data_IF_370793209476
#
_entry.id   IF_370793209476
#
_cell.length_a   1.000
_cell.length_b   1.000
_cell.length_c   1.000
_cell.angle_alpha   90.00
_cell.angle_beta   90.00
_cell.angle_gamma   90.00
#
_symmetry.space_group_name_H-M   'P 1'
#
loop_
_entity.id
_entity.type
_entity.pdbx_description
1 polymer ?
#
# COMPACT_ATOMS: atom_id res chain seq x y z
N UNK A 1 -73.28 -16.04 28.19
CA UNK A 1 -72.81 -17.50 27.53
C UNK A 1 -71.27 -16.29 27.67
N UNK A 2 -70.56 -17.50 27.94
CA UNK A 2 -68.97 -16.94 28.18
C UNK A 2 -68.59 -17.93 26.70
N UNK A 3 -67.20 -17.00 26.53
CA UNK A 3 -65.83 -17.19 25.32
C UNK A 3 -65.53 -16.67 25.21
N UNK A 4 -64.35 -15.62 25.73
CA UNK A 4 -62.35 -15.76 25.95
C UNK A 4 -62.08 -16.74 25.57
N UNK A 5 -61.26 -15.73 24.06
CA UNK A 5 -60.05 -16.56 23.57
C UNK A 5 -59.09 -14.96 23.30
N UNK A 6 -58.80 -13.93 23.49
CA UNK A 6 -57.18 -14.14 23.89
C UNK A 6 -56.41 -15.23 22.99
N UNK A 7 -55.74 -14.19 22.17
CA UNK A 7 -54.57 -14.48 21.49
C UNK A 7 -53.94 -13.26 21.18
N UNK A 8 -52.81 -13.21 22.23
CA UNK A 8 -51.51 -14.06 22.53
C UNK A 8 -50.56 -13.27 21.49
N UNK A 9 -49.96 -12.99 21.01
CA UNK A 9 -48.58 -13.35 20.29
C UNK A 9 -47.95 -12.33 19.04
N UNK A 10 -47.09 -11.97 20.07
CA UNK A 10 -46.30 -10.68 19.58
C UNK A 10 -45.57 -11.24 18.06
N UNK A 11 -45.48 -10.92 17.43
CA UNK A 11 -44.83 -11.49 16.37
C UNK A 11 -43.57 -10.24 16.18
N UNK A 12 -42.72 -10.62 16.90
CA UNK A 12 -41.10 -10.82 16.80
C UNK A 12 -40.71 -9.74 15.66
N UNK A 13 -39.99 -9.00 15.93
CA UNK A 13 -38.75 -7.97 15.53
C UNK A 13 -38.00 -8.82 14.69
N UNK A 14 -38.16 -9.38 13.37
CA UNK A 14 -36.74 -9.45 12.85
C UNK A 14 -36.64 -8.45 11.51
N UNK A 15 -36.30 -7.29 11.75
CA UNK A 15 -35.73 -6.72 10.50
C UNK A 15 -34.54 -6.03 11.20
N UNK A 16 -33.91 -6.70 12.46
CA UNK A 16 -32.52 -6.05 12.54
C UNK A 16 -31.98 -6.81 11.63
N UNK A 17 -30.81 -5.84 10.86
CA UNK A 17 -28.98 -6.31 10.79
C UNK A 17 -29.43 -7.28 9.46
N UNK A 18 -29.29 -6.25 8.15
CA UNK A 18 -29.24 -6.71 6.73
C UNK A 18 -28.69 -5.39 6.49
N UNK A 19 -27.51 -4.57 7.10
CA UNK A 19 -26.61 -4.06 6.42
C UNK A 19 -25.69 -4.56 5.90
N UNK A 20 -26.01 -5.21 4.42
CA UNK A 20 -24.49 -5.12 4.07
C UNK A 20 -23.25 -4.34 4.48
N UNK A 21 -22.50 -4.57 5.25
CA UNK A 21 -20.96 -4.20 5.02
C UNK A 21 -20.74 -3.77 3.40
N UNK A 22 -21.04 -3.73 2.40
CA UNK A 22 -20.14 -3.04 1.40
C UNK A 22 -19.40 -2.12 2.12
N UNK A 23 -18.24 -2.67 2.52
CA UNK A 23 -16.94 -2.25 3.13
C UNK A 23 -16.63 -1.32 1.70
N UNK A 24 -16.19 -0.49 1.23
CA UNK A 24 -15.90 0.41 0.53
C UNK A 24 -14.66 -0.03 -0.04
N UNK A 25 -14.50 -1.17 -0.92
CA UNK A 25 -13.65 -1.92 -1.46
C UNK A 25 -12.66 -0.46 -2.21
N UNK A 26 -11.55 0.21 -1.82
CA UNK A 26 -11.17 1.11 -3.14
C UNK A 26 -10.97 0.57 -3.98
N UNK A 27 -11.26 1.54 -5.10
CA UNK A 27 -10.56 1.00 -6.86
C UNK A 27 -9.08 0.48 -6.69
N UNK A 28 -8.98 -0.21 -6.84
CA UNK A 28 -7.30 -0.31 -7.23
C UNK A 28 -6.69 0.43 -8.07
N UNK A 29 -7.25 1.00 -9.13
CA UNK A 29 -6.81 1.87 -9.67
C UNK A 29 -6.81 3.84 -9.05
N UNK A 30 -7.83 3.71 -7.98
CA UNK A 30 -7.75 4.97 -6.94
C UNK A 30 -6.58 5.11 -6.40
N UNK A 31 -6.24 3.82 -5.66
CA UNK A 31 -4.73 3.17 -5.29
C UNK A 31 -3.57 3.61 -6.21
N UNK A 32 -3.90 3.07 -6.89
CA UNK A 32 -2.39 3.04 -8.07
C UNK A 32 -1.97 4.69 -8.25
N UNK A 33 -3.61 5.79 -8.50
CA UNK A 33 -3.46 7.22 -8.70
C UNK A 33 -2.69 8.03 -7.49
N UNK A 34 -3.27 6.92 -6.07
CA UNK A 34 -2.44 7.67 -4.98
C UNK A 34 -1.26 8.07 -4.72
N UNK A 35 -0.29 6.28 -5.31
CA UNK A 35 0.95 5.83 -5.13
C UNK A 35 1.37 6.80 -6.49
N UNK A 36 1.08 7.41 -7.56
CA UNK A 36 1.60 8.06 -8.23
C UNK A 36 1.87 9.55 -8.18
N UNK A 37 0.85 9.54 -7.41
CA UNK A 37 1.09 10.90 -7.01
C UNK A 37 1.75 11.28 -5.79
N UNK A 38 1.95 10.53 -4.80
CA UNK A 38 3.52 10.29 -3.93
C UNK A 38 4.74 10.65 -4.73
N UNK A 39 5.00 9.46 -5.51
CA UNK A 39 5.98 9.58 -6.83
C UNK A 39 6.49 11.17 -7.39
N UNK A 40 5.06 11.63 -8.04
CA UNK A 40 5.77 12.86 -8.21
C UNK A 40 6.11 13.82 -7.29
N UNK A 41 5.32 14.10 -6.33
CA UNK A 41 5.76 14.70 -5.16
C UNK A 41 6.97 14.27 -5.09
N UNK A 42 7.61 13.32 -4.81
CA UNK A 42 9.02 13.06 -4.33
C UNK A 42 9.85 13.43 -5.09
N UNK A 43 9.62 13.16 -6.39
CA UNK A 43 10.02 13.81 -7.36
C UNK A 43 10.36 15.34 -7.24
N UNK A 44 9.18 15.87 -6.94
CA UNK A 44 9.37 17.77 -7.08
C UNK A 44 10.21 18.00 -5.65
N UNK A 45 10.16 17.36 -4.78
CA UNK A 45 11.32 17.18 -3.59
C UNK A 45 12.68 17.06 -3.79
N UNK A 46 13.24 16.53 -5.37
CA UNK A 46 14.52 16.28 -5.64
C UNK A 46 14.59 14.46 -5.53
N UNK A 47 13.83 13.44 -5.94
CA UNK A 47 14.17 12.37 -5.59
C UNK A 47 14.58 11.81 -7.01
N UNK A 48 14.79 12.47 -8.08
CA UNK A 48 15.78 11.99 -9.26
C UNK A 48 16.74 12.24 -9.06
N UNK A 49 17.42 13.44 -8.23
CA UNK A 49 18.99 13.39 -8.16
C UNK A 49 19.25 12.82 -7.00
N UNK A 50 18.70 12.38 -5.99
CA UNK A 50 18.82 12.17 -4.37
C UNK A 50 18.64 10.29 -4.14
N UNK A 51 18.04 10.46 -4.91
CA UNK A 51 17.55 8.97 -5.25
C UNK A 51 16.90 8.00 -6.32
N UNK A 52 17.66 8.33 -6.59
CA UNK A 52 17.09 7.58 -8.13
C UNK A 52 16.28 6.44 -9.16
N UNK A 53 17.39 5.81 -7.59
CA UNK A 53 17.29 3.76 -8.02
C UNK A 53 16.46 3.85 -7.32
N UNK A 54 15.61 4.33 -6.20
CA UNK A 54 14.57 3.81 -5.33
C UNK A 54 13.29 4.84 -6.16
N UNK A 55 13.66 5.77 -6.52
CA UNK A 55 12.63 5.89 -7.08
C UNK A 55 12.38 5.25 -8.11
N UNK A 56 13.14 5.03 -9.21
CA UNK A 56 12.91 4.26 -10.28
C UNK A 56 12.10 2.78 -9.72
N UNK A 57 12.76 2.03 -8.60
CA UNK A 57 11.98 1.00 -7.88
C UNK A 57 10.69 1.38 -7.62
N UNK A 58 9.91 1.87 -7.40
CA UNK A 58 8.60 2.62 -6.85
C UNK A 58 8.02 2.90 -7.83
N UNK A 59 8.61 3.87 -9.28
CA UNK A 59 7.57 3.51 -11.06
C UNK A 59 7.61 2.49 -11.14
N UNK A 60 8.61 1.00 -11.25
CA UNK A 60 8.38 -0.01 -11.86
C UNK A 60 7.66 -1.14 -10.96
N UNK A 61 7.18 -0.91 -9.63
CA UNK A 61 6.20 -1.40 -8.47
C UNK A 61 4.74 -0.83 -9.27
N UNK A 62 4.70 0.83 -9.25
CA UNK A 62 3.56 0.89 -9.69
C UNK A 62 2.98 0.66 -10.97
N UNK A 63 4.01 0.67 -12.15
CA UNK A 63 3.62 0.04 -13.57
C UNK A 63 3.24 -1.70 -13.55
N UNK A 64 3.68 -1.98 -12.87
CA UNK A 64 3.36 -3.45 -12.29
C UNK A 64 1.86 -3.67 -11.72
N UNK A 65 1.87 -3.05 -10.72
CA UNK A 65 0.07 -2.71 -10.48
C UNK A 65 -0.43 -2.75 -11.10
N UNK A 66 -0.46 -1.67 -11.84
CA UNK A 66 -1.29 -1.32 -13.09
C UNK A 66 -1.56 -1.81 -13.97
N UNK A 67 -0.66 -2.73 -14.17
CA UNK A 67 -0.59 -3.77 -15.39
C UNK A 67 -1.40 -5.00 -14.94
N UNK A 68 -1.21 -5.51 -13.51
CA UNK A 68 -1.88 -6.96 -12.80
C UNK A 68 -2.92 -6.31 -12.87
N UNK A 69 -3.86 -5.01 -12.52
CA UNK A 69 -5.02 -4.55 -12.84
C UNK A 69 -5.80 -4.32 -13.82
N UNK A 70 -4.91 -3.97 -14.89
CA UNK A 70 -5.45 -4.36 -16.44
C UNK A 70 -6.05 -5.49 -16.73
N UNK A 71 -4.82 -6.36 -16.45
CA UNK A 71 -4.89 -7.82 -17.20
C UNK A 71 -6.67 -8.28 -16.50
N UNK A 72 -7.04 -8.24 -15.33
CA UNK A 72 -7.83 -8.46 -14.62
C UNK A 72 -8.09 -9.86 -13.81
N UNK A 73 -6.95 -10.44 -13.91
CA UNK A 73 -7.14 -11.62 -13.79
C UNK A 73 -6.64 -11.77 -12.17
N UNK A 74 -6.73 -10.75 -11.22
CA UNK A 74 -6.60 -11.31 -10.00
C UNK A 74 -7.48 -9.79 -9.03
N UNK A 75 -8.33 -10.51 -8.24
CA UNK A 75 -8.99 -9.69 -7.59
C UNK A 75 -8.60 -9.09 -6.17
N UNK A 76 -9.09 -7.70 -6.04
CA UNK A 76 -8.49 -6.38 -5.31
C UNK A 76 -7.82 -7.07 -4.09
N UNK A 77 -8.26 -7.84 -3.61
CA UNK A 77 -7.81 -8.82 -2.00
C UNK A 77 -6.23 -9.48 -2.71
N UNK A 78 -6.07 -10.20 -3.75
CA UNK A 78 -4.48 -10.45 -3.75
C UNK A 78 -3.82 -9.71 -4.46
N UNK A 79 -4.19 -8.93 -4.53
CA UNK A 79 -3.03 -6.79 -5.24
C UNK A 79 -3.04 -6.49 -3.32
N UNK A 80 -3.66 -6.43 -3.08
CA UNK A 80 -3.60 -5.94 -1.62
C UNK A 80 -2.08 -5.63 -1.09
N UNK A 81 -1.60 -7.20 -0.90
CA UNK A 81 -0.16 -7.13 0.02
C UNK A 81 0.55 -6.01 -1.01
N UNK A 82 1.19 -6.26 -2.51
CA UNK A 82 2.06 -5.39 -3.23
C UNK A 82 1.44 -3.95 -3.36
N UNK A 83 -0.02 -3.60 -3.83
CA UNK A 83 -0.21 -2.21 -3.27
C UNK A 83 0.40 -1.68 -1.20
N UNK A 84 -0.08 -2.36 -0.29
CA UNK A 84 0.67 -1.70 0.61
C UNK A 84 2.21 -1.72 0.32
N UNK A 85 2.72 -2.55 -0.05
CA UNK A 85 3.92 -2.60 0.01
C UNK A 85 4.66 -1.69 -0.94
N UNK A 86 4.01 -1.31 -2.33
CA UNK A 86 4.75 -0.01 -3.15
C UNK A 86 4.06 0.93 -2.21
N UNK A 87 3.08 1.44 -1.59
CA UNK A 87 2.66 2.90 -0.90
C UNK A 87 3.85 2.98 0.04
N UNK A 88 3.87 1.93 1.33
CA UNK A 88 4.86 2.19 1.66
C UNK A 88 6.24 2.67 1.62
N UNK A 89 6.89 2.05 0.76
CA UNK A 89 8.02 1.97 0.22
C UNK A 89 8.12 3.86 -0.65
N UNK A 90 7.04 4.07 -1.27
CA UNK A 90 7.13 5.32 -2.07
C UNK A 90 6.50 6.25 -0.80
N UNK A 91 6.03 5.96 -0.02
CA UNK A 91 5.92 7.08 1.40
C UNK A 91 7.22 7.02 2.31
N UNK A 92 7.50 6.14 2.50
CA UNK A 92 9.47 6.36 3.03
C UNK A 92 10.16 7.19 2.43
N UNK A 93 10.41 7.11 0.78
CA UNK A 93 10.90 8.02 -0.05
C UNK A 93 10.49 9.41 0.14
N UNK A 94 9.06 9.34 0.11
CA UNK A 94 8.25 10.94 -0.21
C UNK A 94 8.68 11.51 1.42
N UNK A 95 9.08 11.21 2.50
CA UNK A 95 9.15 11.18 3.85
C UNK A 95 10.46 11.82 4.24
N UNK A 96 11.39 11.00 3.37
CA UNK A 96 12.73 11.36 3.58
C UNK A 96 13.06 12.47 2.63
N UNK A 97 12.46 12.77 1.44
CA UNK A 97 12.63 13.77 0.61
C UNK A 97 11.87 14.97 1.73
N UNK A 98 10.87 15.10 2.26
CA UNK A 98 10.25 16.26 2.62
C UNK A 98 11.21 16.32 4.29
N UNK A 99 11.86 15.73 4.55
CA UNK A 99 12.96 15.88 6.01
C UNK A 99 13.73 16.63 5.24
N UNK A 100 14.32 16.40 4.18
CA UNK A 100 15.78 16.70 3.39
C UNK A 100 15.16 18.58 2.75
N UNK A 101 14.04 18.77 2.32
CA UNK A 101 13.87 19.66 1.57
C UNK A 101 13.55 20.78 3.44
N UNK A 102 12.87 20.13 4.50
CA UNK A 102 12.55 20.95 5.62
C UNK A 102 13.91 21.28 6.24
N UNK A 103 15.07 20.33 6.38
CA UNK A 103 16.08 20.79 6.81
C UNK A 103 17.09 21.79 6.37
N UNK A 104 17.02 22.05 4.70
CA UNK A 104 17.57 22.46 4.04
C UNK A 104 19.31 22.32 4.02
N UNK A 105 19.49 23.12 2.63
CA UNK A 105 21.09 22.81 1.55
C UNK A 105 22.12 21.79 1.97
N UNK A 106 22.15 21.73 2.76
CA UNK A 106 23.36 20.75 3.58
C UNK A 106 22.80 18.97 3.53
N UNK A 107 22.11 18.63 3.48
CA UNK A 107 21.30 17.35 3.44
C UNK A 107 20.68 17.26 1.89
N UNK A 108 20.81 17.76 1.23
CA UNK A 108 20.10 17.49 0.20
C UNK A 108 19.61 16.06 -0.58
N UNK A 109 20.58 15.61 -0.56
CA UNK A 109 20.28 13.86 -0.38
C UNK A 109 21.02 13.03 0.77
N UNK A 110 20.15 13.66 1.92
CA UNK A 110 20.44 12.26 3.16
C UNK A 110 19.78 10.85 2.43
N UNK A 111 19.82 9.98 1.41
CA UNK A 111 19.21 8.66 1.73
C UNK A 111 19.57 8.03 3.05
N UNK A 112 18.78 7.27 3.43
CA UNK A 112 19.28 6.38 4.70
C UNK A 112 20.38 5.33 4.21
N UNK A 113 21.36 5.38 4.16
CA UNK A 113 22.23 4.16 3.58
C UNK A 113 22.10 2.96 4.11
N UNK A 114 20.81 2.64 3.57
CA UNK A 114 20.53 0.73 4.31
C UNK A 114 21.71 0.33 3.60
N UNK A 115 23.17 0.59 3.27
CA UNK A 115 24.20 -0.73 3.34
C UNK A 115 23.78 -1.71 4.49
N UNK A 116 23.15 -2.78 4.13
CA UNK A 116 23.71 -4.05 4.47
C UNK A 116 24.74 -4.44 3.46
N UNK A 117 26.11 -4.84 3.95
CA UNK A 117 26.84 -5.21 3.31
C UNK A 117 26.84 -6.97 2.97
N UNK A 118 27.19 -7.58 2.07
CA UNK A 118 26.86 -9.08 2.02
C UNK A 118 28.29 -9.39 2.29
N UNK A 119 28.42 -9.67 3.55
CA UNK A 119 29.41 -10.39 4.64
C UNK A 119 29.04 -11.13 5.84
N UNK A 120 29.50 -12.14 6.14
CA UNK A 120 30.50 -12.75 5.15
C UNK A 120 30.36 -14.60 5.92
N UNK A 121 30.87 -15.09 4.78
CA UNK A 121 30.51 -16.96 5.15
C UNK A 121 30.91 -18.05 4.18
N UNK A 122 32.63 -17.67 4.02
CA UNK A 122 33.35 -18.72 3.14
C UNK A 122 32.66 -20.12 3.28
N UNK A 123 32.37 -21.02 2.47
CA UNK A 123 32.54 -22.34 2.21
C UNK A 123 32.95 -22.58 1.73
N UNK A 124 34.56 -23.12 2.07
CA UNK A 124 35.71 -24.03 1.66
C UNK A 124 35.50 -25.17 0.77
N UNK A 125 35.89 -25.15 -0.20
CA UNK A 125 36.71 -26.13 -1.11
C UNK A 125 37.11 -26.70 -0.69
N UNK A 126 36.66 -28.73 -0.50
CA UNK A 126 37.79 -29.14 0.04
C UNK A 126 38.16 -29.84 -1.63
N UNK A 127 39.59 -29.44 -2.11
CA UNK A 127 40.32 -30.81 -2.96
C UNK A 127 40.52 -31.85 -2.52
N UNK A 128 40.12 -32.75 -3.13
CA UNK A 128 40.41 -34.24 -2.90
C UNK A 128 40.56 -34.81 -3.74
#
# INVERSE_FOLDING_TARGET
MIRRMLFAGALLFLAAGCSTMQANAIDPMDRARGIQAKISEAERLGARSCSPRDLAKAKVALDHLIHEVEEGYYTAAWLEPDFVAADKAVQELLEERKVAAAVGGRFRCVSRSVDEPPGNGSREHPDG
#
